data_IF_921317637068
#
_entry.id   IF_921317637068
#
_cell.length_a   1.000
_cell.length_b   1.000
_cell.length_c   1.000
_cell.angle_alpha   90.00
_cell.angle_beta   90.00
_cell.angle_gamma   90.00
#
_symmetry.space_group_name_H-M   'P 1'
#
loop_
_entity.id
_entity.type
_entity.pdbx_description
1 polymer ?
#
# COMPACT_ATOMS: atom_id res chain seq x y z
N UNK A 1 27.58 -7.86 0.58
CA UNK A 1 27.25 -6.28 0.52
C UNK A 1 25.50 -6.45 0.69
N UNK A 2 25.27 -5.61 0.94
CA UNK A 2 23.21 -6.03 1.23
C UNK A 2 23.03 -5.01 -0.01
N UNK A 3 22.42 -5.99 -0.33
CA UNK A 3 21.50 -5.34 -1.72
C UNK A 3 20.25 -4.62 -1.32
N UNK A 4 20.85 -3.18 -2.57
CA UNK A 4 19.33 -2.06 -2.15
C UNK A 4 18.13 -2.72 -2.94
N UNK A 5 16.95 -2.89 -1.77
CA UNK A 5 16.28 -3.23 -2.33
C UNK A 5 14.87 -2.03 -3.16
N UNK A 6 14.30 -2.39 -3.99
CA UNK A 6 13.48 -1.19 -4.37
C UNK A 6 11.89 -1.72 -3.79
N UNK A 7 10.90 -0.40 -2.96
CA UNK A 7 9.75 -1.30 -2.44
C UNK A 7 8.80 -0.38 -2.87
N UNK A 8 7.83 -0.65 -4.29
CA UNK A 8 6.87 0.09 -4.69
C UNK A 8 6.06 0.60 -3.88
N UNK A 9 5.71 1.76 -3.95
CA UNK A 9 4.57 2.35 -3.02
C UNK A 9 3.64 3.00 -4.07
N UNK A 10 2.25 2.55 -3.64
CA UNK A 10 1.39 3.01 -4.41
C UNK A 10 0.27 3.67 -3.62
N UNK A 11 -0.85 4.06 -4.44
CA UNK A 11 -1.87 4.91 -3.98
C UNK A 11 -2.66 4.22 -4.37
N UNK A 12 -3.93 4.17 -3.83
CA UNK A 12 -5.29 3.03 -3.78
C UNK A 12 -6.95 4.01 -3.50
N UNK A 13 -7.67 4.52 -4.42
CA UNK A 13 -8.85 4.65 -4.05
C UNK A 13 -9.38 4.55 -2.85
N UNK A 14 -9.74 3.05 -2.84
CA UNK A 14 -9.99 2.84 -1.56
C UNK A 14 -8.86 1.56 -1.02
N UNK A 15 -8.11 2.24 -0.01
CA UNK A 15 -6.80 1.01 0.36
C UNK A 15 -7.40 -0.12 1.15
N UNK A 16 -8.38 0.15 2.50
CA UNK A 16 -9.23 -0.74 3.33
C UNK A 16 -9.35 -1.94 1.69
N UNK A 17 -9.95 -1.65 1.12
CA UNK A 17 -10.56 -2.97 -0.07
C UNK A 17 -9.22 -3.68 -0.76
N UNK A 18 -7.71 -2.89 -1.13
CA UNK A 18 -7.30 -2.99 -1.46
C UNK A 18 -6.61 -4.03 -0.88
N UNK A 19 -5.75 -3.67 0.55
CA UNK A 19 -5.18 -4.68 1.74
C UNK A 19 -5.89 -5.66 1.41
N UNK A 20 -7.13 -6.17 1.90
CA UNK A 20 -7.91 -7.41 1.60
C UNK A 20 -8.27 -8.15 0.68
N UNK A 21 -8.20 -7.53 -0.53
CA UNK A 21 -8.14 -8.04 -1.93
C UNK A 21 -6.33 -8.68 -2.33
N UNK A 22 -5.29 -7.99 -1.79
CA UNK A 22 -4.12 -8.51 -1.92
C UNK A 22 -3.80 -9.39 -0.96
N UNK A 23 -4.42 -9.36 0.38
CA UNK A 23 -4.00 -10.54 1.18
C UNK A 23 -4.68 -11.79 0.59
N UNK A 24 -6.02 -11.66 0.25
CA UNK A 24 -6.68 -12.96 -0.04
C UNK A 24 -6.30 -13.44 -1.60
N UNK A 25 -6.34 -12.98 -2.22
CA UNK A 25 -5.84 -13.27 -3.51
C UNK A 25 -4.09 -13.36 -4.11
N UNK A 26 -3.49 -12.95 -3.36
CA UNK A 26 -2.07 -13.06 -3.30
C UNK A 26 -1.25 -13.98 -2.20
N UNK A 27 -1.80 -13.95 -1.77
CA UNK A 27 -1.67 -14.41 -0.03
C UNK A 27 -0.31 -12.99 0.45
N UNK A 28 -0.55 -12.10 0.74
CA UNK A 28 0.31 -10.89 1.00
C UNK A 28 0.07 -10.90 2.89
N UNK A 29 0.79 -10.67 3.46
CA UNK A 29 0.62 -10.36 5.18
C UNK A 29 0.93 -9.17 5.48
N UNK A 30 -0.26 -8.57 6.10
CA UNK A 30 -0.17 -7.49 6.81
C UNK A 30 0.88 -6.98 7.95
N UNK A 31 2.33 -6.33 7.44
CA UNK A 31 2.78 -6.17 8.80
C UNK A 31 2.95 -4.90 9.49
N UNK A 32 2.01 -3.89 8.56
CA UNK A 32 2.13 -2.69 9.65
C UNK A 32 0.69 -2.08 8.70
N UNK A 33 -0.19 -1.63 9.50
CA UNK A 33 -1.42 -0.87 8.72
C UNK A 33 -1.62 0.50 9.83
N UNK A 34 -1.53 1.80 9.19
CA UNK A 34 -2.04 2.64 10.04
C UNK A 34 -3.41 3.27 9.60
N UNK A 35 -4.28 3.74 10.28
CA UNK A 35 -5.58 4.16 9.99
C UNK A 35 -5.11 5.53 9.93
N UNK A 36 -6.46 6.40 9.01
CA UNK A 36 -6.08 7.67 9.04
C UNK A 36 -7.62 7.78 9.11
N UNK A 37 -7.95 9.51 8.96
CA UNK A 37 -9.62 9.61 9.12
C UNK A 37 -10.32 8.93 8.00
N UNK A 38 -11.43 9.00 8.43
CA UNK A 38 -12.49 9.10 7.68
C UNK A 38 -12.30 7.04 6.72
N UNK A 39 -11.72 6.28 7.89
CA UNK A 39 -11.82 4.60 7.29
C UNK A 39 -10.96 4.73 6.33
N UNK A 40 -9.48 6.29 5.74
CA UNK A 40 -8.44 5.89 5.56
C UNK A 40 -7.06 5.08 5.47
N UNK A 41 -6.91 4.88 5.03
CA UNK A 41 -5.41 4.02 5.27
C UNK A 41 -3.79 5.18 4.97
N UNK A 42 -3.55 5.70 6.29
CA UNK A 42 -2.45 6.89 5.73
C UNK A 42 -0.98 6.13 5.14
N UNK A 43 -1.04 4.86 5.69
CA UNK A 43 0.19 3.91 5.44
C UNK A 43 -0.33 2.20 5.67
N UNK A 44 0.79 1.55 4.73
CA UNK A 44 0.37 0.24 5.11
C UNK A 44 1.43 -0.71 4.38
N UNK A 45 1.92 -1.58 5.20
CA UNK A 45 3.17 -2.27 4.51
C UNK A 45 2.86 -3.86 4.50
N UNK A 46 2.43 -4.19 3.12
CA UNK A 46 2.33 -5.64 3.10
C UNK A 46 3.71 -6.34 2.66
N UNK A 47 3.72 -7.62 2.83
CA UNK A 47 4.56 -8.68 2.65
C UNK A 47 4.36 -9.93 1.88
N UNK A 48 5.07 -10.47 0.48
CA UNK A 48 4.84 -11.91 0.28
C UNK A 48 6.50 -12.17 0.13
N UNK A 49 6.54 -13.21 1.01
CA UNK A 49 7.42 -13.47 1.37
C UNK A 49 8.76 -12.56 1.96
N UNK A 50 9.91 -12.50 0.68
CA UNK A 50 10.66 -11.48 0.89
C UNK A 50 10.48 -9.97 0.45
N UNK A 51 9.78 -10.03 -0.63
CA UNK A 51 9.11 -9.33 -1.13
C UNK A 51 8.06 -8.01 0.00
N UNK A 52 7.93 -6.97 -0.30
CA UNK A 52 7.31 -6.36 0.52
C UNK A 52 6.64 -4.93 -0.65
N UNK A 53 5.65 -4.52 -0.31
CA UNK A 53 5.03 -3.07 -1.09
C UNK A 53 4.64 -2.58 -0.27
N UNK A 54 4.49 -0.59 0.17
CA UNK A 54 4.17 0.07 0.53
C UNK A 54 2.58 0.44 -0.10
N UNK A 55 1.33 0.61 0.64
CA UNK A 55 0.27 1.44 0.47
C UNK A 55 -0.78 2.34 0.94
N UNK A 56 -0.83 3.54 0.23
CA UNK A 56 -2.00 4.12 1.47
C UNK A 56 -3.40 4.60 0.40
N UNK A 57 -3.77 5.18 1.00
CA UNK A 57 -5.37 5.60 0.77
C UNK A 57 -4.88 7.11 -0.33
N UNK A 58 -5.28 6.96 -1.79
CA UNK A 58 -5.24 8.48 -2.64
C UNK A 58 -6.10 9.46 -1.51
N UNK A 59 -5.24 10.38 -1.41
CA UNK A 59 -5.94 12.06 -0.86
C UNK A 59 -6.46 13.11 -2.06
N UNK A 60 -6.09 12.94 -3.18
CA UNK A 60 -6.31 14.10 -4.25
C UNK A 60 -5.15 15.23 -4.27
N UNK A 61 -3.94 14.73 -3.64
CA UNK A 61 -2.87 16.13 -3.33
C UNK A 61 -2.31 16.32 -4.75
N UNK A 62 -1.60 17.13 -4.84
CA UNK A 62 -0.99 17.71 -5.83
C UNK A 62 0.38 16.75 -6.76
N UNK A 63 0.84 15.75 -5.87
CA UNK A 63 1.61 14.42 -6.45
C UNK A 63 0.51 13.52 -6.78
N UNK A 64 -0.43 13.06 -6.49
CA UNK A 64 -0.74 12.11 -6.56
C UNK A 64 -1.85 12.18 -7.46
N UNK A 65 -1.88 13.85 -8.32
CA UNK A 65 -2.79 14.00 -9.35
C UNK A 65 -2.07 13.51 -10.87
N UNK A 66 -0.65 13.00 -10.54
CA UNK A 66 0.15 13.30 -11.89
C UNK A 66 0.98 11.81 -11.50
N UNK A 67 -0.01 10.71 -10.61
CA UNK A 67 0.58 9.10 -10.32
C UNK A 67 -0.90 8.88 -10.62
N UNK A 68 -0.77 7.60 -11.16
CA UNK A 68 -2.12 6.95 -11.47
C UNK A 68 -2.03 5.80 -10.49
N UNK A 69 -3.55 5.60 -10.29
CA UNK A 69 -4.21 5.10 -9.28
C UNK A 69 -3.91 3.73 -10.59
N UNK A 70 -3.93 2.02 -9.50
CA UNK A 70 -3.96 1.25 -9.94
C UNK A 70 -5.57 1.09 -9.90
#
# INVERSE_FOLDING_TARGET
>A
MKRANIIPTMKYRDAPAAIEWLCRAFGFEKQMVVEGEGGKIDHAQLKLGDAMIMLGSFRGNEYEKKVRTP
#
